data_IF_628089913771
#
_entry.id   IF_628089913771
#
_cell.length_a   1.000
_cell.length_b   1.000
_cell.length_c   1.000
_cell.angle_alpha   90.00
_cell.angle_beta   90.00
_cell.angle_gamma   90.00
#
_symmetry.space_group_name_H-M   'P 1'
#
loop_
_entity.id
_entity.type
_entity.pdbx_description
1 polymer ?
#
# COMPACT_ATOMS: atom_id res chain seq x y z
N UNK A 1 -1.75 33.61 -62.03
CA UNK A 1 0.24 33.59 -62.52
C UNK A 1 0.29 33.72 -60.82
N UNK A 2 1.60 32.59 -60.78
CA UNK A 2 2.47 32.11 -60.19
C UNK A 2 3.77 33.49 -59.33
N UNK A 3 4.36 32.89 -58.63
CA UNK A 3 4.71 32.49 -57.62
C UNK A 3 5.40 32.88 -56.46
N UNK A 4 6.07 32.28 -55.33
CA UNK A 4 6.43 32.63 -54.52
C UNK A 4 6.47 33.24 -53.20
N UNK A 5 6.25 32.21 -52.26
CA UNK A 5 7.26 31.80 -50.78
C UNK A 5 8.05 32.48 -49.88
N UNK A 6 8.17 31.76 -48.66
CA UNK A 6 8.38 32.76 -47.38
C UNK A 6 9.38 32.75 -46.56
N UNK A 7 9.75 33.64 -45.47
CA UNK A 7 10.63 33.91 -44.97
C UNK A 7 10.84 33.21 -43.64
N UNK A 8 11.90 32.01 -43.44
CA UNK A 8 12.41 31.83 -42.50
C UNK A 8 13.35 32.61 -41.62
N UNK A 9 13.46 32.55 -40.48
CA UNK A 9 13.85 33.18 -39.23
C UNK A 9 15.00 32.47 -38.08
N UNK A 10 15.86 31.97 -38.69
CA UNK A 10 16.88 31.25 -37.34
C UNK A 10 18.34 31.42 -37.15
N UNK A 11 19.27 32.32 -35.89
CA UNK A 11 19.68 32.49 -35.31
C UNK A 11 20.44 33.74 -35.73
N UNK A 12 20.57 34.08 -34.57
CA UNK A 12 22.05 35.50 -34.56
C UNK A 12 22.94 34.85 -33.46
N UNK A 13 24.40 34.96 -34.19
CA UNK A 13 25.37 34.76 -33.77
C UNK A 13 25.88 36.03 -33.17
N UNK A 14 27.26 35.59 -32.15
CA UNK A 14 27.96 37.30 -31.93
C UNK A 14 29.44 36.08 -31.63
N UNK A 15 30.38 36.04 -32.93
CA UNK A 15 31.77 36.00 -32.59
C UNK A 15 32.20 36.76 -32.09
N UNK A 16 33.61 37.06 -31.88
CA UNK A 16 34.91 35.97 -31.83
C UNK A 16 35.99 37.19 -32.04
N UNK A 17 37.09 37.04 -31.48
CA UNK A 17 38.32 37.46 -31.27
C UNK A 17 39.15 36.29 -30.23
N UNK A 18 40.63 36.61 -30.40
CA UNK A 18 41.35 36.53 -31.31
C UNK A 18 43.16 35.78 -31.21
N UNK A 19 43.28 34.89 -30.39
CA UNK A 19 44.50 33.99 -30.67
C UNK A 19 45.69 34.88 -29.89
N UNK A 20 47.05 34.24 -29.82
CA UNK A 20 47.17 32.82 -30.17
C UNK A 20 47.67 31.63 -29.22
N UNK A 21 48.15 30.76 -29.72
CA UNK A 21 48.82 29.62 -29.27
C UNK A 21 50.13 29.74 -29.69
N UNK A 22 51.16 28.62 -28.73
CA UNK A 22 51.51 27.65 -29.72
C UNK A 22 51.64 26.68 -28.62
N UNK A 23 52.06 25.17 -29.49
CA UNK A 23 52.09 23.92 -29.34
C UNK A 23 53.65 23.55 -29.49
N UNK A 24 54.38 22.74 -28.44
CA UNK A 24 55.73 22.45 -29.42
C UNK A 24 56.98 22.07 -28.15
N UNK A 25 56.81 20.23 -28.09
CA UNK A 25 58.30 19.98 -28.00
C UNK A 25 59.33 19.76 -26.57
N UNK A 26 58.67 18.56 -26.09
CA UNK A 26 59.99 17.73 -25.57
C UNK A 26 60.91 18.07 -24.54
N UNK A 27 61.53 16.84 -23.40
CA UNK A 27 62.54 16.63 -22.28
C UNK A 27 61.95 17.18 -21.19
N UNK A 28 62.08 16.50 -20.27
CA UNK A 28 62.90 14.92 -20.40
C UNK A 28 62.91 14.83 -18.41
N UNK A 29 63.31 13.75 -18.32
CA UNK A 29 63.81 13.19 -16.83
C UNK A 29 62.68 12.75 -15.79
N UNK A 30 63.15 11.11 -15.25
CA UNK A 30 62.72 10.98 -14.09
C UNK A 30 63.51 11.32 -13.29
N UNK A 31 63.16 10.75 -11.69
CA UNK A 31 62.76 9.49 -10.51
C UNK A 31 62.05 8.92 -9.88
N UNK A 32 61.21 8.05 -9.36
CA UNK A 32 62.21 6.60 -9.03
C UNK A 32 62.61 6.65 -8.02
N UNK A 33 62.00 6.20 -7.10
CA UNK A 33 62.24 4.96 -6.32
C UNK A 33 60.84 4.74 -5.13
N UNK A 34 60.61 2.94 -4.98
CA UNK A 34 61.04 1.81 -5.22
C UNK A 34 61.03 1.18 -4.01
N UNK A 35 60.44 0.40 -3.42
CA UNK A 35 60.55 -0.79 -2.75
C UNK A 35 59.37 -1.78 -2.32
N UNK A 36 58.51 -2.84 -2.33
CA UNK A 36 59.28 -4.24 -2.47
C UNK A 36 59.02 -5.24 -1.70
N UNK A 37 57.93 -6.05 -1.15
CA UNK A 37 57.69 -7.53 -0.45
C UNK A 37 56.56 -7.82 -0.82
N UNK A 38 56.21 -8.94 -1.30
CA UNK A 38 56.38 -10.02 -1.55
C UNK A 38 55.73 -11.14 0.28
N UNK A 39 54.95 -12.06 0.09
CA UNK A 39 54.40 -13.01 -1.22
C UNK A 39 53.80 -14.30 -0.38
N UNK A 40 52.97 -14.68 -0.80
CA UNK A 40 52.32 -16.23 -0.29
C UNK A 40 51.55 -16.14 0.87
N UNK A 41 50.10 -17.02 1.01
CA UNK A 41 49.63 -18.06 0.35
C UNK A 41 48.42 -18.85 0.43
N UNK A 42 47.45 -19.95 0.31
CA UNK A 42 47.53 -21.04 0.51
C UNK A 42 46.59 -21.20 1.45
N UNK A 43 45.64 -21.84 1.72
CA UNK A 43 44.57 -22.30 2.67
C UNK A 43 42.98 -23.04 1.89
N UNK A 44 42.66 -24.51 2.20
CA UNK A 44 41.10 -24.62 1.54
C UNK A 44 39.92 -25.56 2.64
N UNK A 45 39.06 -25.53 2.60
CA UNK A 45 38.68 -26.12 2.89
C UNK A 45 38.40 -26.53 4.86
N UNK A 46 37.18 -26.80 5.34
CA UNK A 46 36.70 -27.07 6.80
C UNK A 46 35.36 -26.95 7.61
N UNK A 47 34.54 -28.12 7.01
CA UNK A 47 33.02 -28.46 7.31
C UNK A 47 33.39 -29.61 8.03
N UNK A 48 32.26 -29.82 8.91
CA UNK A 48 31.87 -29.76 10.64
C UNK A 48 32.69 -31.00 11.43
N UNK A 49 31.91 -30.68 12.71
CA UNK A 49 30.69 -32.45 12.78
C UNK A 49 29.65 -31.47 13.99
N UNK A 50 28.67 -32.21 14.25
CA UNK A 50 27.59 -32.02 15.19
C UNK A 50 27.50 -32.89 16.62
N UNK A 51 26.53 -33.07 17.30
CA UNK A 51 26.12 -33.45 18.42
C UNK A 51 26.07 -32.65 19.76
N UNK A 52 25.25 -32.97 20.73
CA UNK A 52 24.23 -32.86 20.80
C UNK A 52 23.10 -32.60 21.97
N UNK A 53 21.71 -33.20 22.61
CA UNK A 53 21.12 -33.12 23.40
C UNK A 53 21.31 -34.58 24.23
N UNK A 54 20.38 -34.90 25.15
CA UNK A 54 18.53 -34.43 25.34
C UNK A 54 18.15 -34.46 27.24
N UNK A 55 16.70 -34.45 27.39
CA UNK A 55 16.07 -35.14 28.05
C UNK A 55 16.37 -33.68 29.51
N UNK A 56 15.45 -33.99 30.37
CA UNK A 56 14.08 -34.21 30.37
C UNK A 56 13.67 -33.74 32.11
N UNK A 57 11.90 -32.96 32.33
CA UNK A 57 11.52 -33.70 34.07
C UNK A 57 10.58 -32.24 34.44
N UNK A 58 9.67 -33.19 34.61
CA UNK A 58 8.07 -32.91 34.73
C UNK A 58 8.01 -32.06 36.51
N UNK A 59 6.97 -31.30 36.57
CA UNK A 59 5.67 -31.29 37.68
C UNK A 59 5.99 -30.69 39.08
N UNK A 60 4.78 -30.23 39.66
CA UNK A 60 4.17 -29.88 41.15
C UNK A 60 4.39 -28.72 41.70
N UNK A 61 3.29 -27.59 41.41
CA UNK A 61 2.85 -27.64 42.74
C UNK A 61 3.31 -27.49 44.51
N UNK A 62 3.05 -26.51 44.79
CA UNK A 62 1.73 -26.50 46.30
C UNK A 62 1.68 -24.81 46.52
N UNK A 63 0.75 -24.20 47.15
CA UNK A 63 0.52 -22.91 47.67
C UNK A 63 0.14 -23.56 49.38
N UNK A 64 0.28 -23.26 50.14
CA UNK A 64 -0.90 -22.03 50.91
C UNK A 64 -0.32 -20.89 51.88
N UNK A 65 -1.23 -19.82 52.51
CA UNK A 65 -1.75 -19.31 53.35
C UNK A 65 -1.02 -18.62 54.09
N UNK A 66 -1.05 -16.62 54.40
CA UNK A 66 -2.34 -16.31 55.63
C UNK A 66 -2.13 -15.19 55.91
N UNK A 67 -3.55 -14.89 55.91
CA UNK A 67 -3.87 -13.11 57.22
C UNK A 67 -4.31 -12.24 56.48
N UNK A 68 -5.54 -11.72 56.29
CA UNK A 68 -6.80 -11.38 57.59
C UNK A 68 -6.05 -10.31 58.23
N UNK A 69 -6.41 -8.89 58.72
CA UNK A 69 -8.05 -8.36 59.04
C UNK A 69 -7.91 -7.04 58.21
N UNK A 70 -9.32 -6.20 58.63
CA UNK A 70 -10.40 -6.30 58.62
C UNK A 70 -11.00 -5.24 59.62
N UNK A 71 -11.96 -4.11 59.12
CA UNK A 71 -13.16 -3.61 59.35
C UNK A 71 -12.64 -1.99 59.68
N UNK A 72 -13.23 -0.93 59.66
CA UNK A 72 -15.06 -0.65 60.07
C UNK A 72 -15.01 0.55 59.35
N UNK A 73 -16.34 0.95 58.26
CA UNK A 73 -17.25 1.99 59.38
C UNK A 73 -16.94 3.07 59.86
N UNK A 74 -18.09 4.31 59.77
CA UNK A 74 -19.56 4.29 58.89
C UNK A 74 -20.18 6.01 58.62
N UNK A 75 -20.58 5.98 58.15
CA UNK A 75 -21.82 7.79 58.06
C UNK A 75 -20.86 8.80 57.50
N UNK A 76 -21.72 9.86 57.02
CA UNK A 76 -23.03 10.07 56.71
C UNK A 76 -23.32 11.80 56.27
N UNK A 77 -24.29 12.10 55.22
CA UNK A 77 -25.55 11.52 54.67
C UNK A 77 -26.15 12.90 54.08
N UNK A 78 -27.13 12.52 53.11
CA UNK A 78 -28.62 13.38 52.44
C UNK A 78 -28.15 14.21 51.01
N UNK A 79 -29.29 14.18 50.13
CA UNK A 79 -30.56 13.76 50.20
C UNK A 79 -31.00 13.78 48.91
N UNK A 80 -32.04 13.11 49.36
CA UNK A 80 -33.41 12.83 48.32
C UNK A 80 -33.18 13.17 46.46
N UNK A 81 -33.90 12.43 45.45
CA UNK A 81 -35.28 10.97 45.33
C UNK A 81 -35.52 11.01 44.73
N UNK A 82 -35.92 10.50 43.92
CA UNK A 82 -37.28 10.10 43.11
C UNK A 82 -36.57 8.21 42.38
N UNK A 83 -37.83 7.95 41.94
CA UNK A 83 -38.13 6.78 41.18
C UNK A 83 -37.50 5.57 41.92
N UNK A 84 -38.65 5.78 43.80
CA UNK A 84 -38.94 4.42 44.13
C UNK A 84 -39.72 3.49 43.91
N UNK A 85 -40.42 3.33 42.32
CA UNK A 85 -41.16 2.65 41.46
C UNK A 85 -40.76 1.41 40.74
N UNK A 86 -39.44 2.05 40.43
CA UNK A 86 -39.00 1.23 39.19
C UNK A 86 -38.44 -0.06 39.50
N UNK A 87 -38.36 -0.47 41.14
CA UNK A 87 -37.61 -1.60 42.15
C UNK A 87 -38.51 -2.86 42.18
N UNK A 88 -39.92 -2.44 42.29
CA UNK A 88 -41.02 -3.80 42.56
C UNK A 88 -41.08 -4.33 41.06
N UNK A 89 -41.16 -3.30 39.86
CA UNK A 89 -41.16 -4.10 38.45
C UNK A 89 -39.93 -5.18 38.08
N UNK A 90 -39.19 -5.13 38.70
CA UNK A 90 -37.84 -5.97 38.81
C UNK A 90 -37.93 -7.59 39.26
N UNK A 91 -38.22 -7.69 40.45
CA UNK A 91 -38.57 -8.57 40.94
C UNK A 91 -39.72 -9.84 40.36
N UNK A 92 -40.50 -9.31 40.03
CA UNK A 92 -41.78 -10.21 39.49
C UNK A 92 -41.49 -10.17 37.49
N UNK A 93 -40.47 -9.65 37.32
CA UNK A 93 -40.04 -10.69 35.65
C UNK A 93 -38.76 -11.54 35.24
N UNK A 94 -37.90 -11.63 36.77
CA UNK A 94 -37.08 -12.34 37.29
C UNK A 94 -37.57 -14.04 37.33
N UNK A 95 -38.88 -14.33 37.64
CA UNK A 95 -39.47 -15.62 38.01
C UNK A 95 -39.69 -16.38 36.77
N UNK A 96 -40.12 -16.04 35.67
CA UNK A 96 -41.54 -16.15 34.97
C UNK A 96 -40.79 -16.20 33.58
N UNK A 97 -39.48 -16.56 33.22
CA UNK A 97 -38.76 -16.18 31.70
C UNK A 97 -37.84 -17.40 31.96
N UNK A 98 -38.31 -18.97 32.75
CA UNK A 98 -37.25 -19.85 32.64
C UNK A 98 -38.05 -20.70 31.53
N UNK A 99 -37.09 -20.90 30.73
CA UNK A 99 -37.57 -22.23 29.25
C UNK A 99 -38.26 -21.76 28.26
N UNK A 100 -37.42 -20.67 27.12
CA UNK A 100 -37.68 -20.55 26.09
C UNK A 100 -36.43 -20.82 25.08
N UNK A 101 -35.60 -21.46 24.29
CA UNK A 101 -34.62 -21.41 23.31
C UNK A 101 -34.78 -20.25 22.65
N UNK A 102 -34.16 -18.75 23.15
CA UNK A 102 -34.13 -18.05 22.30
C UNK A 102 -32.91 -18.24 21.50
N UNK A 103 -33.04 -17.91 20.36
CA UNK A 103 -32.09 -17.69 19.00
C UNK A 103 -30.89 -16.61 19.54
N UNK A 104 -29.52 -16.74 19.36
CA UNK A 104 -28.30 -15.89 20.05
C UNK A 104 -28.80 -14.61 19.66
N UNK A 105 -28.87 -13.06 20.21
CA UNK A 105 -28.46 -12.16 19.29
C UNK A 105 -27.30 -12.25 18.58
N UNK A 106 -27.25 -12.06 17.21
CA UNK A 106 -25.69 -12.04 16.31
C UNK A 106 -25.71 -11.00 16.57
N UNK A 107 -23.99 -11.45 16.89
CA UNK A 107 -23.18 -10.53 17.85
C UNK A 107 -23.11 -9.23 16.49
N UNK A 108 -23.31 -8.37 16.87
CA UNK A 108 -22.81 -6.94 15.57
C UNK A 108 -21.39 -7.52 15.67
N UNK A 109 -21.16 -7.59 14.52
CA UNK A 109 -19.41 -7.78 14.25
C UNK A 109 -19.45 -6.73 14.20
N UNK A 110 -18.01 -6.51 14.74
CA UNK A 110 -16.59 -5.31 14.11
C UNK A 110 -17.28 -4.80 12.71
N UNK A 111 -17.79 -3.75 13.07
CA UNK A 111 -18.15 -3.45 10.77
C UNK A 111 -16.77 -2.99 10.38
N UNK A 112 -17.05 -3.88 9.16
CA UNK A 112 -14.80 -4.09 8.84
C UNK A 112 -15.07 -2.09 8.03
N UNK A 113 -14.04 -1.93 8.09
CA UNK A 113 -13.70 -0.73 7.74
C UNK A 113 -13.61 -0.57 6.26
N UNK A 114 -13.62 -1.86 5.13
CA UNK A 114 -13.41 -2.73 4.05
C UNK A 114 -15.17 -1.73 3.95
N UNK A 115 -16.34 -2.20 4.92
CA UNK A 115 -17.64 -2.46 4.67
C UNK A 115 -18.03 -0.71 4.54
N UNK A 116 -17.12 0.41 5.31
CA UNK A 116 -17.24 1.80 5.09
C UNK A 116 -16.47 2.47 3.79
N UNK A 117 -16.35 2.17 3.14
CA UNK A 117 -15.62 2.80 1.85
C UNK A 117 -16.60 2.76 0.73
N UNK A 118 -16.58 3.82 0.20
CA UNK A 118 -17.52 4.53 -0.63
C UNK A 118 -18.31 3.65 -1.84
N UNK A 119 -17.79 2.37 -2.22
CA UNK A 119 -18.01 1.20 -2.79
C UNK A 119 -19.12 0.62 -2.33
N UNK A 120 -18.94 0.08 -1.37
CA UNK A 120 -20.13 -1.00 -0.42
C UNK A 120 -21.32 0.01 0.10
N UNK A 121 -20.87 1.18 0.19
CA UNK A 121 -22.48 2.21 0.67
C UNK A 121 -23.27 2.63 -0.74
N UNK A 122 -22.28 2.56 -1.97
CA UNK A 122 -23.03 2.42 -3.27
C UNK A 122 -23.68 1.40 -3.57
N UNK A 123 -23.06 0.41 -3.71
CA UNK A 123 -23.77 -0.64 -4.46
C UNK A 123 -22.97 -1.82 -3.93
N UNK A 124 -24.03 -3.13 -3.51
CA UNK A 124 -23.95 -4.29 -3.07
C UNK A 124 -23.23 -5.32 -4.38
N UNK A 125 -22.34 -6.12 -4.03
CA UNK A 125 -21.35 -6.38 -5.08
C UNK A 125 -21.41 -7.94 -5.14
N UNK A 126 -22.26 -8.67 -4.68
CA UNK A 126 -23.11 -9.95 -4.03
C UNK A 126 -22.05 -11.01 -3.41
N UNK A 127 -21.64 -12.02 -3.70
CA UNK A 127 -20.86 -12.81 -2.55
C UNK A 127 -19.86 -12.30 -2.98
N UNK A 128 -18.75 -12.52 -2.09
CA UNK A 128 -17.84 -12.23 -2.02
C UNK A 128 -16.64 -13.29 -1.36
N UNK A 129 -15.73 -13.92 -1.91
CA UNK A 129 -14.54 -15.01 -1.68
C UNK A 129 -14.41 -14.79 -0.37
N UNK A 130 -13.55 -13.30 -0.29
CA UNK A 130 -13.11 -13.02 1.41
C UNK A 130 -14.32 -12.91 2.36
N UNK A 131 -15.14 -13.00 2.43
CA UNK A 131 -16.43 -12.95 3.03
C UNK A 131 -17.09 -14.23 3.30
N UNK A 132 -17.06 -15.13 2.04
CA UNK A 132 -16.85 -16.54 2.65
C UNK A 132 -16.08 -17.43 1.76
N UNK A 133 -14.83 -17.40 2.45
CA UNK A 133 -13.37 -18.48 2.31
C UNK A 133 -13.98 -20.23 1.47
N UNK A 134 -15.44 -20.88 2.09
CA UNK A 134 -15.63 -22.12 1.94
C UNK A 134 -16.60 -22.08 0.34
N UNK A 135 -16.70 -21.32 -0.10
CA UNK A 135 -17.36 -20.68 -1.20
C UNK A 135 -16.47 -20.98 -2.60
N UNK A 136 -16.42 -21.89 -2.79
CA UNK A 136 -15.39 -22.67 -4.20
C UNK A 136 -15.79 -22.12 -5.46
N UNK A 137 -16.67 -20.79 -5.43
CA UNK A 137 -16.70 -19.97 -6.69
C UNK A 137 -16.16 -19.00 -7.38
N UNK A 138 -15.97 -18.51 -8.21
CA UNK A 138 -15.67 -17.41 -8.86
C UNK A 138 -16.29 -16.04 -8.32
N UNK A 139 -15.89 -14.82 -7.70
CA UNK A 139 -16.62 -13.96 -7.30
C UNK A 139 -16.52 -12.06 -8.85
N UNK A 140 -16.83 -11.74 -8.75
CA UNK A 140 -16.91 -10.02 -9.34
C UNK A 140 -15.44 -10.33 -9.55
N UNK A 141 -14.47 -10.06 -8.80
CA UNK A 141 -12.89 -9.82 -9.05
C UNK A 141 -12.25 -10.59 -9.70
N UNK A 142 -12.53 -12.18 -9.64
CA UNK A 142 -12.31 -12.96 -10.64
C UNK A 142 -12.73 -12.98 -11.81
N UNK A 143 -14.17 -12.27 -12.51
CA UNK A 143 -14.42 -12.11 -13.41
C UNK A 143 -13.45 -10.71 -14.37
N UNK A 144 -13.60 -9.72 -13.42
CA UNK A 144 -12.52 -8.46 -13.95
C UNK A 144 -11.17 -8.94 -14.22
N UNK A 145 -10.55 -10.01 -13.30
CA UNK A 145 -9.31 -10.50 -13.53
C UNK A 145 -9.15 -10.45 -14.89
N UNK A 146 -10.24 -12.02 -15.31
CA UNK A 146 -10.09 -12.41 -16.73
C UNK A 146 -10.46 -11.58 -17.79
N UNK A 147 -10.67 -10.45 -17.89
CA UNK A 147 -11.56 -9.37 -18.96
C UNK A 147 -10.50 -8.52 -18.77
N UNK A 148 -9.62 -7.76 -17.56
CA UNK A 148 -8.46 -7.16 -17.97
C UNK A 148 -7.08 -7.35 -18.58
N UNK A 149 -6.65 -6.69 -18.95
CA UNK A 149 -5.33 -6.68 -19.32
C UNK A 149 -4.66 -8.09 -17.97
N UNK A 150 -3.94 -9.13 -18.83
CA UNK A 150 -2.93 -9.87 -17.86
C UNK A 150 -2.00 -9.30 -16.64
N UNK A 151 -1.73 -9.49 -15.47
CA UNK A 151 -1.44 -9.19 -14.23
C UNK A 151 -1.52 -9.56 -12.96
N UNK A 152 -0.15 -9.95 -12.59
CA UNK A 152 -0.57 -10.70 -10.93
C UNK A 152 -0.82 -9.96 -9.96
N UNK A 153 -2.01 -9.95 -10.21
CA UNK A 153 -3.07 -9.71 -9.08
C UNK A 153 -3.22 -10.18 -8.05
N UNK A 154 -2.56 -11.07 -7.28
CA UNK A 154 -1.77 -11.72 -6.05
C UNK A 154 -0.93 -10.38 -5.30
N UNK A 155 -0.05 -9.64 -5.85
CA UNK A 155 0.84 -8.92 -5.74
C UNK A 155 2.36 -9.21 -5.79
N UNK A 156 3.56 -8.98 -5.30
CA UNK A 156 4.69 -9.34 -5.69
C UNK A 156 4.66 -10.18 -4.39
N UNK A 157 5.41 -11.24 -4.63
CA UNK A 157 5.72 -12.48 -3.97
C UNK A 157 7.16 -11.99 -3.87
N UNK A 158 7.79 -11.05 -2.71
CA UNK A 158 8.95 -10.67 -2.44
C UNK A 158 9.16 -9.88 -1.17
N UNK A 159 9.74 -10.71 -0.28
CA UNK A 159 9.90 -10.22 1.41
C UNK A 159 9.46 -11.28 2.45
N UNK A 160 10.56 -11.48 3.46
CA UNK A 160 10.79 -12.43 4.35
C UNK A 160 9.63 -12.66 5.44
N UNK A 161 8.94 -11.17 5.44
CA UNK A 161 8.27 -11.08 6.26
C UNK A 161 6.94 -10.73 6.02
N UNK A 162 5.90 -11.90 4.86
CA UNK A 162 5.00 -11.69 3.93
C UNK A 162 3.88 -12.52 4.58
N UNK A 163 2.77 -12.29 5.55
CA UNK A 163 1.87 -13.43 5.22
C UNK A 163 0.96 -13.47 4.03
N UNK A 164 1.17 -14.96 3.99
CA UNK A 164 0.40 -15.70 2.76
C UNK A 164 -0.69 -15.25 2.66
N UNK A 165 -1.24 -14.46 1.63
CA UNK A 165 -2.71 -13.54 1.32
C UNK A 165 -3.09 -14.87 0.64
N UNK A 166 -4.43 -15.69 1.46
CA UNK A 166 -5.17 -16.60 0.19
C UNK A 166 -5.84 -16.08 -0.62
N UNK A 167 -6.06 -14.80 -0.69
CA UNK A 167 -6.55 -13.84 -2.14
C UNK A 167 -5.89 -13.61 -3.50
N UNK A 168 -5.89 -14.19 -4.29
CA UNK A 168 -4.86 -14.18 -5.75
C UNK A 168 -5.40 -12.83 -6.53
N UNK A 169 -6.34 -11.97 -5.49
CA UNK A 169 -7.12 -10.62 -6.43
C UNK A 169 -7.19 -9.84 -5.41
N UNK A 170 -6.71 -9.69 -4.50
CA UNK A 170 -6.55 -8.66 -2.99
C UNK A 170 -5.85 -7.34 -4.15
N UNK A 171 -4.94 -7.41 -4.77
CA UNK A 171 -4.37 -6.12 -5.19
C UNK A 171 -5.41 -5.48 -6.01
N UNK A 172 -6.55 -6.30 -7.09
CA UNK A 172 -7.44 -5.86 -7.81
C UNK A 172 -8.47 -5.61 -7.43
N UNK A 173 -8.66 -6.13 -6.02
CA UNK A 173 -9.86 -5.66 -5.08
C UNK A 173 -9.44 -4.49 -4.18
N UNK A 174 -7.91 -4.28 -3.51
CA UNK A 174 -7.86 -2.87 -3.00
C UNK A 174 -7.72 -1.40 -4.42
N UNK A 175 -7.50 -2.29 -5.40
CA UNK A 175 -7.50 -1.03 -6.46
C UNK A 175 -8.98 -0.49 -7.06
N UNK A 176 -9.32 -1.66 -7.26
CA UNK A 176 -11.10 -0.98 -7.61
C UNK A 176 -11.25 -0.34 -6.49
N UNK A 177 -11.37 -0.78 -5.11
CA UNK A 177 -12.20 0.32 -3.68
C UNK A 177 -11.66 1.58 -4.16
N UNK A 178 -10.44 1.69 -4.27
CA UNK A 178 -9.25 2.96 -3.76
C UNK A 178 -9.51 3.69 -4.85
N UNK A 179 -10.11 2.84 -6.34
CA UNK A 179 -10.32 3.86 -7.76
C UNK A 179 -11.60 4.62 -7.52
N UNK A 180 -12.60 3.58 -6.53
CA UNK A 180 -13.77 3.74 -6.66
C UNK A 180 -14.24 5.10 -5.74
N UNK A 181 -12.95 5.04 -4.56
CA UNK A 181 -13.29 5.86 -3.77
C UNK A 181 -12.93 7.11 -3.93
N UNK A 182 -11.75 7.17 -5.02
CA UNK A 182 -11.13 8.27 -6.14
C UNK A 182 -12.53 8.87 -6.90
N UNK A 183 -13.23 8.33 -7.63
CA UNK A 183 -14.10 8.71 -8.47
C UNK A 183 -15.10 9.47 -7.42
N UNK A 184 -15.52 8.71 -6.38
CA UNK A 184 -16.68 9.14 -5.63
C UNK A 184 -16.28 10.64 -5.08
N UNK A 185 -15.10 10.86 -4.82
CA UNK A 185 -14.56 12.35 -3.96
C UNK A 185 -14.80 13.09 -5.50
N UNK A 186 -14.18 12.34 -6.75
CA UNK A 186 -14.04 13.18 -7.89
C UNK A 186 -15.23 13.94 -8.70
N UNK A 187 -16.44 13.40 -7.96
CA UNK A 187 -17.78 12.98 -9.12
C UNK A 187 -18.43 12.82 -10.18
N UNK A 188 -17.06 11.59 -10.52
CA UNK A 188 -17.11 10.84 -11.36
C UNK A 188 -17.67 9.48 -11.79
N UNK A 189 -18.51 9.31 -10.79
CA UNK A 189 -19.79 8.34 -10.72
C UNK A 189 -21.22 9.02 -11.06
N UNK A 190 -21.56 8.40 -13.06
CA UNK A 190 -22.78 9.00 -13.83
C UNK A 190 -23.65 7.64 -13.17
N UNK A 191 -24.81 8.47 -13.29
CA UNK A 191 -26.48 7.92 -13.05
C UNK A 191 -26.62 7.80 -14.81
N UNK A 192 -27.94 7.18 -15.20
CA UNK A 192 -28.07 7.50 -16.42
C UNK A 192 -29.35 8.12 -16.58
N UNK A 193 -29.63 8.39 -17.72
CA UNK A 193 -30.97 9.85 -17.96
C UNK A 193 -31.82 9.43 -16.76
N UNK A 194 -32.45 8.15 -17.52
CA UNK A 194 -33.29 7.21 -16.95
C UNK A 194 -33.73 7.06 -15.56
N UNK A 195 -32.43 7.13 -14.87
CA UNK A 195 -32.21 6.94 -13.55
C UNK A 195 -32.50 5.56 -13.14
N UNK A 196 -32.09 4.34 -14.74
CA UNK A 196 -32.38 2.59 -14.62
C UNK A 196 -30.49 2.04 -13.90
N UNK A 197 -29.32 3.14 -14.40
CA UNK A 197 -28.38 2.67 -14.10
C UNK A 197 -27.46 3.13 -13.18
N UNK A 198 -26.31 2.89 -12.52
CA UNK A 198 -25.18 4.09 -12.79
C UNK A 198 -24.13 3.14 -12.88
N UNK A 199 -22.99 4.02 -13.45
CA UNK A 199 -21.52 3.16 -13.96
C UNK A 199 -19.83 4.51 -13.45
N UNK A 200 -19.21 3.55 -13.63
CA UNK A 200 -17.80 3.79 -12.98
C UNK A 200 -16.88 3.53 -13.92
N UNK A 201 -15.91 4.53 -14.78
CA UNK A 201 -14.37 3.92 -15.32
C UNK A 201 -13.85 3.18 -14.02
N UNK A 202 -13.25 2.08 -14.48
CA UNK A 202 -12.23 1.07 -13.34
C UNK A 202 -10.52 1.38 -13.54
N UNK A 203 -10.37 1.97 -14.74
CA UNK A 203 -8.89 2.62 -15.08
C UNK A 203 -8.53 1.20 -15.49
N UNK A 204 -9.12 0.70 -15.68
CA UNK A 204 -8.44 -0.96 -16.30
C UNK A 204 -9.08 -1.33 -17.70
N UNK A 205 -8.44 -1.77 -18.59
CA UNK A 205 -8.26 -1.93 -19.97
C UNK A 205 -8.54 -3.46 -20.22
N UNK A 206 -8.67 -4.06 -21.32
CA UNK A 206 -8.89 -5.27 -22.14
C UNK A 206 -7.40 -5.29 -22.37
N UNK A 207 -7.09 -6.72 -22.73
CA UNK A 207 -5.61 -7.24 -23.75
C UNK A 207 -6.10 -6.36 -24.98
N UNK A 208 -7.08 -5.58 -25.68
CA UNK A 208 -7.04 -4.88 -26.81
C UNK A 208 -6.87 -3.23 -26.29
N UNK A 209 -6.68 -3.17 -25.08
CA UNK A 209 -6.80 -1.79 -24.71
C UNK A 209 -7.92 -0.90 -25.01
N UNK A 210 -8.77 -1.89 -24.96
CA UNK A 210 -10.60 -0.99 -24.41
C UNK A 210 -10.57 -0.88 -22.98
N UNK A 211 -11.29 0.07 -22.67
CA UNK A 211 -11.84 0.51 -21.29
C UNK A 211 -12.63 -0.23 -20.93
N UNK A 212 -12.74 -0.62 -19.39
CA UNK A 212 -13.39 -1.71 -18.29
C UNK A 212 -14.37 -0.66 -17.77
N UNK A 213 -15.60 -0.64 -17.57
CA UNK A 213 -16.33 -0.05 -16.67
C UNK A 213 -17.32 -1.29 -15.84
N UNK A 214 -17.42 -0.78 -14.34
CA UNK A 214 -18.39 -1.43 -13.62
C UNK A 214 -19.71 -0.47 -13.40
N UNK A 215 -20.56 -1.48 -14.20
CA UNK A 215 -22.71 -0.81 -14.39
C UNK A 215 -23.24 -1.39 -13.48
N UNK A 216 -23.52 -0.61 -12.87
CA UNK A 216 -24.97 -1.14 -11.54
C UNK A 216 -26.03 -0.69 -11.72
N UNK A 217 -27.09 -1.86 -11.00
CA UNK A 217 -28.92 -1.66 -11.52
C UNK A 217 -29.11 -1.09 -10.51
N UNK A 218 -30.37 -0.69 -10.35
CA UNK A 218 -30.76 -0.53 -8.70
C UNK A 218 -30.84 -1.94 -8.05
N UNK A 219 -30.75 -1.95 -6.88
CA UNK A 219 -31.38 -2.70 -5.47
C UNK A 219 -32.64 -2.93 -5.84
N UNK A 220 -32.82 -4.14 -5.65
CA UNK A 220 -34.29 -4.54 -4.60
C UNK A 220 -34.45 -4.47 -2.99
N UNK A 221 -32.95 -4.35 -2.51
CA UNK A 221 -32.97 -4.26 -0.58
C UNK A 221 -33.87 -2.85 -0.41
N UNK A 222 -34.48 -2.68 0.13
CA UNK A 222 -34.38 -1.02 0.23
C UNK A 222 -34.09 -0.25 1.48
N UNK A 223 -33.34 -1.23 2.08
CA UNK A 223 -32.62 -0.97 3.55
C UNK A 223 -31.16 -0.82 3.57
N UNK A 224 -30.78 -1.42 2.49
CA UNK A 224 -29.65 -2.19 1.47
C UNK A 224 -28.62 -0.41 0.94
N UNK A 225 -27.67 -1.28 -0.03
CA UNK A 225 -27.05 0.22 -0.66
C UNK A 225 -27.98 0.35 -2.09
N UNK A 226 -28.32 1.31 -2.43
CA UNK A 226 -29.04 1.81 -3.72
C UNK A 226 -29.28 0.91 -4.36
N UNK A 227 -27.97 0.50 -5.06
CA UNK A 227 -27.36 -0.18 -6.04
C UNK A 227 -26.84 -1.48 -6.18
N UNK A 228 -26.86 -2.29 -7.35
CA UNK A 228 -26.08 -3.92 -7.19
C UNK A 228 -24.82 -3.77 -8.39
N UNK A 229 -23.75 -4.49 -8.27
CA UNK A 229 -23.37 -4.56 -9.47
C UNK A 229 -23.94 -5.44 -10.16
N UNK A 230 -23.74 -5.13 -11.61
CA UNK A 230 -24.31 -5.88 -12.24
C UNK A 230 -23.12 -7.21 -13.18
N UNK A 231 -22.50 -6.19 -13.61
CA UNK A 231 -21.35 -6.76 -14.16
C UNK A 231 -19.96 -5.71 -14.82
N UNK A 232 -19.08 -6.20 -15.28
CA UNK A 232 -17.81 -5.91 -15.82
C UNK A 232 -17.85 -5.40 -17.21
N UNK A 233 -18.12 -4.19 -17.56
CA UNK A 233 -18.37 -4.31 -19.43
C UNK A 233 -17.20 -3.20 -20.46
N UNK A 234 -17.04 -3.72 -21.23
CA UNK A 234 -15.92 -2.87 -21.94
C UNK A 234 -16.88 -1.66 -22.72
N UNK A 235 -16.15 -0.47 -23.13
CA UNK A 235 -17.15 0.47 -23.75
C UNK A 235 -18.04 0.47 -25.15
N UNK A 236 -16.95 -0.24 -25.52
CA UNK A 236 -17.93 -0.87 -26.97
C UNK A 236 -19.35 -1.91 -26.53
N UNK A 237 -19.19 -2.12 -24.98
CA UNK A 237 -21.10 -3.38 -24.99
C UNK A 237 -21.99 -1.89 -24.99
N UNK A 238 -22.97 -2.84 -26.07
CA UNK A 238 -24.47 -2.06 -25.92
C UNK A 238 -24.99 -1.79 -24.65
N UNK A 239 -24.76 -2.40 -23.92
CA UNK A 239 -25.59 -2.34 -22.77
C UNK A 239 -25.16 -0.78 -22.28
N UNK A 240 -23.91 -0.24 -22.25
CA UNK A 240 -23.15 1.32 -21.75
C UNK A 240 -23.55 1.70 -22.54
N UNK A 241 -23.96 2.15 -23.77
CA UNK A 241 -24.14 2.63 -25.18
C UNK A 241 -25.46 2.71 -25.08
N UNK A 242 -26.52 2.61 -24.66
CA UNK A 242 -27.54 2.47 -24.83
C UNK A 242 -28.32 3.28 -23.60
N UNK A 243 -27.42 3.17 -22.26
CA UNK A 243 -27.94 4.13 -21.04
C UNK A 243 -27.00 5.15 -20.86
N UNK A 244 -25.93 5.44 -21.67
CA UNK A 244 -24.79 6.49 -21.20
C UNK A 244 -24.74 7.15 -22.36
N UNK A 245 -24.93 8.41 -22.85
CA UNK A 245 -24.61 8.64 -24.36
C UNK A 245 -23.56 9.61 -23.91
N UNK A 246 -22.55 9.67 -22.70
CA UNK A 246 -21.12 9.83 -22.39
C UNK A 246 -20.57 9.07 -21.22
N UNK A 247 -20.11 8.28 -21.04
CA UNK A 247 -19.33 7.63 -20.48
C UNK A 247 -18.00 8.73 -19.17
N UNK A 248 -17.96 8.26 -17.99
CA UNK A 248 -17.26 8.79 -16.82
C UNK A 248 -15.81 8.76 -17.42
N UNK A 249 -14.98 9.73 -17.29
CA UNK A 249 -13.51 9.52 -17.40
C UNK A 249 -12.70 8.76 -15.97
N UNK A 250 -11.88 8.25 -16.45
CA UNK A 250 -11.40 7.52 -15.29
C UNK A 250 -10.37 8.48 -14.05
N UNK A 251 -9.95 7.72 -13.00
CA UNK A 251 -9.68 8.80 -12.07
C UNK A 251 -8.32 9.29 -12.42
N UNK A 252 -7.85 10.60 -12.50
CA UNK A 252 -7.04 11.31 -11.89
C UNK A 252 -6.11 11.72 -10.37
N UNK A 253 -4.77 10.91 -10.72
CA UNK A 253 -4.16 10.95 -9.26
C UNK A 253 -3.18 12.02 -9.11
N UNK A 254 -2.54 12.60 -10.36
CA UNK A 254 -1.73 14.05 -9.98
C UNK A 254 -2.39 15.09 -10.97
N UNK A 255 -2.13 16.12 -10.28
CA UNK A 255 -1.96 17.30 -11.21
C UNK A 255 -1.46 17.65 -11.84
N UNK A 256 0.11 17.58 -11.73
CA UNK A 256 1.37 17.80 -12.30
C UNK A 256 2.18 16.55 -12.33
N UNK A 257 2.87 16.50 -13.68
CA UNK A 257 3.35 15.56 -13.82
C UNK A 257 4.86 15.66 -13.03
N UNK A 258 5.50 16.63 -12.41
CA UNK A 258 6.61 16.14 -11.23
C UNK A 258 5.89 15.99 -9.96
N UNK A 259 4.99 15.58 -9.58
CA UNK A 259 5.01 14.71 -8.38
C UNK A 259 4.81 13.30 -8.66
N UNK A 260 5.34 13.23 -10.12
CA UNK A 260 5.10 11.52 -10.16
C UNK A 260 6.78 11.17 -10.05
N UNK A 261 7.96 11.91 -10.15
CA UNK A 261 9.25 12.01 -10.29
C UNK A 261 9.90 12.02 -8.81
N UNK A 262 10.65 11.60 -8.43
CA UNK A 262 12.02 12.32 -7.48
C UNK A 262 13.00 13.35 -7.93
N UNK A 263 12.55 14.45 -7.45
CA UNK A 263 13.11 15.62 -7.32
C UNK A 263 14.46 15.52 -6.48
N UNK A 264 15.90 14.98 -6.76
CA UNK A 264 16.89 14.84 -6.29
C UNK A 264 17.67 16.20 -5.95
N UNK A 265 17.37 17.43 -6.40
CA UNK A 265 18.24 18.35 -5.37
C UNK A 265 17.43 18.46 -4.34
N UNK A 266 15.77 18.21 -3.99
CA UNK A 266 15.32 18.25 -2.60
C UNK A 266 15.92 17.30 -1.18
N UNK A 267 16.24 17.65 -0.36
CA UNK A 267 16.48 17.17 0.72
C UNK A 267 15.75 16.14 1.64
N UNK A 268 16.01 14.83 1.76
CA UNK A 268 15.53 13.64 2.42
C UNK A 268 15.64 13.82 3.62
N UNK A 269 14.77 14.35 4.08
CA UNK A 269 15.05 13.73 5.73
C UNK A 269 13.89 12.58 6.37
N UNK A 270 14.65 11.88 6.91
CA UNK A 270 14.04 10.87 7.81
C UNK A 270 14.71 10.73 9.04
N UNK A 271 13.81 10.71 9.99
CA UNK A 271 14.05 10.48 11.50
C UNK A 271 13.36 8.74 11.33
N UNK A 272 14.49 8.25 11.66
CA UNK A 272 14.40 6.43 11.81
C UNK A 272 13.83 6.51 13.18
N UNK A 273 14.09 6.91 14.18
CA UNK A 273 13.78 6.77 15.64
C UNK A 273 12.32 6.81 15.32
N UNK A 274 11.77 7.98 14.88
CA UNK A 274 9.86 8.56 15.04
C UNK A 274 9.76 7.68 13.99
N UNK A 275 10.30 7.44 12.92
CA UNK A 275 9.22 6.17 12.01
C UNK A 275 8.79 4.64 13.18
N UNK A 276 9.95 4.85 13.95
CA UNK A 276 9.90 3.14 14.58
C UNK A 276 9.32 3.33 16.07
N UNK A 277 8.55 4.16 16.47
CA UNK A 277 7.61 4.69 17.18
C UNK A 277 6.73 4.11 16.77
N UNK A 278 6.24 3.76 15.45
CA UNK A 278 5.01 3.00 15.07
C UNK A 278 4.76 1.68 14.68
N UNK A 279 4.27 0.76 15.71
CA UNK A 279 4.00 -0.26 15.68
C UNK A 279 3.53 -1.04 13.87
N UNK A 280 3.04 -0.13 13.40
CA UNK A 280 2.47 -0.42 11.86
C UNK A 280 3.68 -0.35 10.81
N UNK A 281 4.46 0.74 11.55
CA UNK A 281 5.98 0.69 10.49
C UNK A 281 7.47 -0.57 10.92
N UNK A 282 7.14 -0.68 12.10
CA UNK A 282 7.96 -1.64 12.85
C UNK A 282 7.21 -2.83 12.23
N UNK A 283 6.34 -3.70 11.93
CA UNK A 283 5.78 -4.54 11.43
C UNK A 283 6.22 -4.68 10.21
N UNK A 284 6.06 -3.29 9.54
CA UNK A 284 6.51 -3.44 7.69
C UNK A 284 8.31 -3.72 7.28
N UNK A 285 9.20 -4.37 8.83
CA UNK A 285 10.37 -4.83 8.58
C UNK A 285 10.59 -5.95 8.71
N UNK A 286 11.05 -6.63 8.04
CA UNK A 286 12.07 -8.43 8.26
C UNK A 286 12.53 -8.56 9.40
N UNK A 287 12.46 -9.53 9.81
CA UNK A 287 12.75 -10.30 11.47
C UNK A 287 14.36 -10.40 10.84
N UNK A 288 14.93 -10.34 11.67
CA UNK A 288 14.91 -9.69 13.19
C UNK A 288 14.81 -7.94 13.49
N UNK A 289 14.80 -7.33 12.39
CA UNK A 289 15.02 -5.80 12.99
C UNK A 289 13.51 -5.56 13.43
N UNK A 290 12.22 -5.95 12.91
CA UNK A 290 10.93 -5.65 13.25
C UNK A 290 10.90 -6.09 15.39
N UNK A 291 11.55 -7.00 15.54
CA UNK A 291 11.58 -7.30 16.67
C UNK A 291 12.94 -6.21 17.75
N UNK A 292 13.21 -5.53 17.65
CA UNK A 292 14.88 -4.52 18.17
C UNK A 292 14.60 -3.38 17.15
N UNK A 293 13.72 -2.43 17.57
CA UNK A 293 14.13 -0.87 16.89
C UNK A 293 14.79 -0.32 17.02
N UNK A 294 16.13 -0.73 17.71
CA UNK A 294 17.17 0.52 18.06
C UNK A 294 17.90 -0.21 16.99
N UNK A 295 18.44 -1.80 16.95
CA UNK A 295 18.99 -2.10 15.52
C UNK A 295 18.74 -1.88 14.10
N UNK A 296 17.30 -1.49 14.15
CA UNK A 296 16.22 -1.73 13.21
C UNK A 296 16.33 0.14 12.68
N UNK A 297 16.53 1.17 13.64
CA UNK A 297 16.76 2.76 13.48
C UNK A 297 18.44 2.95 12.67
N UNK A 298 19.57 2.07 13.12
CA UNK A 298 20.59 1.56 12.61
C UNK A 298 20.80 1.67 11.40
N UNK A 299 20.24 0.28 10.74
CA UNK A 299 20.02 -0.32 9.56
C UNK A 299 19.52 1.00 8.78
N UNK A 300 18.10 1.31 8.88
CA UNK A 300 17.06 2.68 8.14
C UNK A 300 17.73 3.32 7.74
N UNK A 301 18.85 3.72 9.03
CA UNK A 301 19.32 5.25 8.51
C UNK A 301 20.85 5.00 7.19
N UNK A 302 21.52 3.55 7.37
CA UNK A 302 21.93 3.22 5.90
C UNK A 302 21.38 2.80 4.93
N UNK A 303 20.54 2.43 4.74
CA UNK A 303 19.76 1.72 4.02
C UNK A 303 18.56 3.00 3.04
N UNK A 304 18.83 4.48 4.26
CA UNK A 304 17.82 5.81 3.43
C UNK A 304 18.85 6.36 2.44
N UNK A 305 20.18 6.34 3.18
CA UNK A 305 21.43 6.86 1.87
C UNK A 305 21.69 5.90 0.81
N UNK A 306 21.77 4.89 1.04
CA UNK A 306 21.45 3.90 -0.07
C UNK A 306 20.19 4.17 -1.52
N UNK A 307 19.37 4.22 -0.29
CA UNK A 307 17.98 4.57 -1.37
C UNK A 307 17.98 6.19 -1.90
N UNK A 308 18.44 6.70 -1.71
CA UNK A 308 18.50 8.14 -2.58
C UNK A 308 19.70 8.18 -3.07
N UNK A 309 21.16 7.50 -2.75
CA UNK A 309 21.92 7.59 -3.45
C UNK A 309 21.46 6.90 -5.10
N UNK A 310 20.52 6.00 -4.58
CA UNK A 310 19.66 4.86 -5.69
C UNK A 310 19.14 5.71 -6.87
N UNK A 311 18.20 6.95 -6.02
CA UNK A 311 17.25 7.27 -6.88
C UNK A 311 17.79 8.95 -7.12
N UNK A 312 18.73 9.01 -7.34
CA UNK A 312 19.77 9.97 -7.94
C UNK A 312 20.67 9.71 -9.15
N UNK A 313 20.62 8.25 -9.19
CA UNK A 313 21.15 7.74 -10.31
C UNK A 313 20.06 7.31 -11.70
N UNK A 314 19.33 6.55 -11.08
CA UNK A 314 18.14 6.11 -11.63
C UNK A 314 16.71 6.89 -10.72
N UNK A 315 15.98 7.47 -12.05
CA UNK A 315 14.45 8.74 -11.78
C UNK A 315 13.69 7.36 -11.82
N UNK A 316 13.47 5.86 -12.10
CA UNK A 316 12.88 5.14 -11.85
C UNK A 316 12.58 4.05 -10.67
N UNK A 317 13.79 4.43 -10.03
CA UNK A 317 13.98 3.50 -8.81
C UNK A 317 13.17 4.07 -7.70
N UNK A 318 12.81 5.83 -7.73
CA UNK A 318 11.89 6.26 -6.52
C UNK A 318 10.13 5.93 -7.42
N UNK A 319 9.38 4.77 -6.92
CA UNK A 319 8.21 4.55 -7.56
C UNK A 319 6.95 5.72 -7.34
N UNK A 320 6.36 6.42 -7.96
CA UNK A 320 5.26 7.09 -7.14
C UNK A 320 3.83 6.03 -7.05
N UNK A 321 3.50 6.58 -6.30
CA UNK A 321 2.07 5.74 -5.24
C UNK A 321 0.82 6.67 -4.80
N UNK A 322 -0.14 6.04 -5.16
CA UNK A 322 -1.38 7.04 -3.91
C UNK A 322 -1.43 6.64 -2.39
N UNK A 323 -0.96 7.70 -1.93
CA UNK A 323 -1.56 7.60 -0.41
C UNK A 323 -3.01 8.05 -0.45
N UNK A 324 -3.91 7.20 0.13
CA UNK A 324 -5.61 7.40 0.39
C UNK A 324 -5.50 8.11 1.99
N UNK A 325 -4.65 8.57 2.53
CA UNK A 325 -5.00 9.23 3.57
C UNK A 325 -4.39 10.71 3.93
N UNK A 326 -3.15 10.96 3.14
CA UNK A 326 -3.48 12.04 2.60
C UNK A 326 -3.57 12.77 1.57
N UNK A 327 -4.61 11.91 0.51
CA UNK A 327 -4.75 11.97 -0.73
C UNK A 327 -3.92 12.70 -1.61
N UNK A 328 -2.72 11.92 -1.89
CA UNK A 328 -1.70 12.22 -2.86
C UNK A 328 -0.78 11.75 -3.12
N UNK A 329 -0.23 12.01 -4.61
CA UNK A 329 0.92 11.09 -4.95
C UNK A 329 1.84 11.22 -3.64
N UNK A 330 2.62 10.07 -3.46
CA UNK A 330 4.15 10.05 -2.65
C UNK A 330 4.68 8.93 -3.22
N UNK A 331 6.36 9.34 -3.15
CA UNK A 331 7.11 8.06 -4.11
C UNK A 331 7.58 7.30 -3.05
N UNK A 332 7.80 6.13 -3.25
CA UNK A 332 8.47 4.74 -2.31
C UNK A 332 9.77 5.01 -3.09
N UNK A 333 11.01 4.83 -1.61
CA UNK A 333 12.00 4.40 -2.03
C UNK A 333 12.84 2.92 -1.42
N UNK A 334 13.25 2.30 -2.41
CA UNK A 334 13.92 1.24 -1.79
C UNK A 334 14.56 0.73 -0.40
N UNK A 335 13.62 0.13 0.31
CA UNK A 335 15.14 0.14 1.28
C UNK A 335 15.50 -1.53 1.17
N UNK A 336 16.96 -2.02 1.05
CA UNK A 336 17.77 -2.78 1.18
C UNK A 336 18.54 -3.24 2.75
N UNK A 337 17.85 -3.51 3.36
CA UNK A 337 18.05 -3.85 5.05
C UNK A 337 18.58 -4.86 5.28
N UNK A 338 18.41 -5.53 4.67
CA UNK A 338 19.52 -7.50 5.29
C UNK A 338 20.39 -7.55 4.35
N UNK A 339 20.89 -7.11 3.08
CA UNK A 339 21.23 -7.43 1.72
C UNK A 339 21.32 -6.46 1.00
N UNK A 340 22.52 -5.91 0.07
CA UNK A 340 22.90 -5.07 -0.45
C UNK A 340 21.74 -4.66 -1.84
N UNK A 341 21.44 -5.97 -2.41
CA UNK A 341 20.66 -6.71 -3.83
C UNK A 341 18.99 -6.77 -3.75
N UNK A 342 18.65 -6.85 -2.47
CA UNK A 342 17.23 -6.89 -2.10
C UNK A 342 16.67 -6.38 -1.54
N UNK A 343 15.13 -6.00 -2.07
CA UNK A 343 14.93 -4.86 -1.00
C UNK A 343 13.55 -5.44 -0.77
N UNK A 344 13.41 -4.97 0.94
CA UNK A 344 13.37 -5.45 2.15
C UNK A 344 11.91 -5.09 2.49
N UNK A 345 11.71 -3.84 2.06
CA UNK A 345 10.79 -2.58 2.35
C UNK A 345 10.83 -1.67 1.65
N UNK A 346 9.45 -0.98 1.45
CA UNK A 346 9.40 0.20 1.24
C UNK A 346 9.50 1.91 1.98
N UNK A 347 10.10 2.74 1.80
CA UNK A 347 9.99 4.03 2.46
C UNK A 347 9.14 4.89 1.75
N UNK A 348 7.98 5.09 1.98
CA UNK A 348 7.04 6.73 1.43
C UNK A 348 7.61 7.51 1.74
N UNK A 349 8.07 8.63 1.11
CA UNK A 349 8.20 10.19 1.14
C UNK A 349 7.20 11.11 0.43
N UNK A 350 7.00 11.69 0.80
CA UNK A 350 6.32 13.31 0.29
C UNK A 350 6.97 14.58 0.66
N UNK A 351 6.59 15.25 -0.73
CA UNK A 351 7.40 16.17 -0.84
C UNK A 351 6.65 17.67 0.09
N UNK A 352 7.53 18.28 0.79
CA UNK A 352 6.92 19.32 1.47
C UNK A 352 7.35 20.85 0.73
N UNK A 353 6.63 21.49 0.12
CA UNK A 353 6.99 22.45 -0.96
C UNK A 353 7.21 23.98 -0.85
N UNK A 354 6.97 23.99 0.71
CA UNK A 354 7.10 25.61 1.44
C UNK A 354 8.32 25.19 2.28
N UNK A 355 9.38 23.81 2.31
CA UNK A 355 10.93 23.97 2.89
C UNK A 355 11.50 23.12 1.53
N UNK A 356 11.21 22.38 0.26
CA UNK A 356 11.90 22.09 -0.42
C UNK A 356 12.85 20.62 -0.40
N UNK A 357 11.83 20.05 0.54
CA UNK A 357 12.45 18.63 1.16
C UNK A 357 11.28 17.77 0.77
N UNK A 358 12.04 16.34 1.10
CA UNK A 358 11.02 15.03 1.22
C UNK A 358 11.14 14.70 2.28
N UNK A 359 10.05 14.02 3.17
CA UNK A 359 9.97 13.45 4.25
C UNK A 359 9.60 12.11 3.99
N UNK A 360 10.29 10.87 5.01
CA UNK A 360 9.59 9.82 5.39
C UNK A 360 8.26 9.91 6.18
N UNK A 361 7.45 9.52 5.61
CA UNK A 361 5.89 9.19 6.50
C UNK A 361 5.80 7.99 6.77
N UNK A 362 6.10 6.27 6.33
CA UNK A 362 5.81 5.38 6.82
C UNK A 362 6.63 4.44 5.77
N UNK A 363 6.66 3.06 6.37
CA UNK A 363 7.45 1.98 6.25
C UNK A 363 6.45 1.15 6.05
N UNK A 364 6.63 0.20 4.66
CA UNK A 364 5.45 -0.30 3.72
C UNK A 364 6.24 -1.71 3.58
N UNK A 365 5.49 -2.80 3.58
CA UNK A 365 5.65 -4.34 2.80
C UNK A 365 5.77 -4.09 1.62
N UNK A 366 5.99 -4.85 1.10
CA UNK A 366 6.78 -4.36 -0.91
C UNK A 366 5.16 -4.95 -1.45
N UNK A 367 4.74 -5.75 -0.75
CA UNK A 367 2.57 -6.11 -1.02
C UNK A 367 1.95 -4.92 -1.24
N UNK A 368 2.27 -3.77 -0.36
CA UNK A 368 1.38 -2.95 0.31
C UNK A 368 1.83 -1.75 -0.67
N UNK A 369 3.18 -2.04 -0.68
CA UNK A 369 4.04 -0.87 -1.93
C UNK A 369 3.33 -0.90 -3.17
N UNK A 370 3.68 -2.32 -3.61
CA UNK A 370 2.97 -2.77 -4.91
C UNK A 370 1.30 -2.30 -5.26
N UNK A 371 0.41 -2.66 -4.55
CA UNK A 371 -0.74 -1.95 -4.46
C UNK A 371 -0.89 -0.43 -4.40
N UNK A 372 -0.28 0.05 -3.65
CA UNK A 372 -0.36 1.66 -3.75
C UNK A 372 0.06 2.04 -4.70
N UNK A 373 1.29 1.36 -5.48
CA UNK A 373 1.74 1.91 -6.81
C UNK A 373 0.65 1.62 -8.14
N UNK A 374 0.24 0.72 -7.69
CA UNK A 374 -0.74 0.29 -9.06
C UNK A 374 -1.50 0.57 -9.06
N UNK A 375 -2.30 1.29 -8.44
CA UNK A 375 -3.32 2.48 -8.26
C UNK A 375 -3.04 4.20 -9.10
N UNK A 376 -1.62 4.02 -9.23
CA UNK A 376 -1.29 5.17 -10.59
C UNK A 376 -0.82 4.71 -11.89
N UNK A 377 0.03 3.39 -12.28
CA UNK A 377 0.63 2.95 -12.77
C UNK A 377 0.85 0.74 -12.40
N UNK A 378 1.08 0.55 -13.51
CA UNK A 378 1.42 -1.12 -13.36
C UNK A 378 3.15 -0.95 -13.13
N UNK A 379 3.76 -1.61 -12.04
CA UNK A 379 4.95 -1.19 -11.57
C UNK A 379 5.91 -2.11 -12.25
N UNK A 380 6.94 -1.69 -13.09
CA UNK A 380 7.81 -2.67 -13.57
C UNK A 380 9.49 -2.44 -13.46
N UNK A 381 9.65 -2.16 -11.63
CA UNK A 381 10.85 -1.71 -11.31
C UNK A 381 11.09 -2.42 -9.87
N UNK A 382 11.42 -2.33 -9.07
CA UNK A 382 12.02 -3.12 -8.08
C UNK A 382 11.07 -3.48 -6.75
N UNK A 383 9.92 -3.31 -7.21
CA UNK A 383 8.81 -3.52 -6.98
C UNK A 383 7.81 -4.94 -7.56
N UNK A 384 8.60 -5.38 -9.04
CA UNK A 384 7.74 -6.28 -9.45
C UNK A 384 8.24 -7.67 -8.97
N UNK A 385 7.66 -8.68 -8.83
CA UNK A 385 8.18 -10.10 -8.34
C UNK A 385 8.72 -11.17 -8.94
N UNK A 386 9.78 -11.76 -9.19
CA UNK A 386 10.54 -12.65 -9.89
C UNK A 386 9.85 -13.08 -10.61
N UNK A 387 9.91 -13.47 -12.14
CA UNK A 387 9.03 -14.43 -12.54
C UNK A 387 9.48 -15.32 -12.19
N UNK A 388 7.97 -16.95 -11.72
CA UNK A 388 7.94 -17.86 -11.41
C UNK A 388 8.99 -18.42 -12.44
N UNK A 389 10.43 -18.87 -12.11
CA UNK A 389 11.00 -19.74 -13.31
C UNK A 389 10.32 -21.13 -13.08
N UNK A 390 9.66 -21.08 -14.36
CA UNK A 390 8.99 -22.52 -15.43
C UNK A 390 9.71 -23.43 -15.44
#
# INVERSE_FOLDING_TARGET
MTPHEPKSTAYHDPGHLGGPHPFGGAEGASPAAAATDALGGTGAAGLPPSYGGPLTGSKGTDDPLAGVSGSAGTAAAGSRGRHAYLEEAAAYLSETAATVPQAQPASAQPISRRSQRALYKHATLGPLRAEDPSASGEDFFDLLARLAEPEEWGGAPSGPAQVARSDDTWVLREYIEQTFERLYRQRRILTSPDGAHSVFNTGLVTSRQEEIYGLFVPSRDPDGAPWRLQGWYTESERELQTHFPELPPAATYAEEPAELVYDWRCELVVNAGRLLESAENLAALPAPLNANPYQAGLVLEGAVRRAQSRARRDYRAAVPCWDPLSERVRLLLPLSLTSPDAVDAALMVGREDAQEVYRGHRLLALDIAYARARQLARPHDWLTPPAASS
#
